data_IF_665674797292
#
_entry.id   IF_665674797292
#
_cell.length_a   1.000
_cell.length_b   1.000
_cell.length_c   1.000
_cell.angle_alpha   90.00
_cell.angle_beta   90.00
_cell.angle_gamma   90.00
#
_symmetry.space_group_name_H-M   'P 1'
#
loop_
_entity.id
_entity.type
_entity.pdbx_description
1 polymer ?
#
# COMPACT_ATOMS: atom_id res chain seq x y z
N UNK A 1 5.32 -12.64 -12.42
CA UNK A 1 5.68 -12.09 -11.34
C UNK A 1 6.50 -12.56 -10.41
N UNK A 2 7.81 -12.29 -10.02
CA UNK A 2 9.08 -13.20 -9.42
C UNK A 2 8.82 -11.94 -8.04
N UNK A 3 9.05 -11.99 -6.90
CA UNK A 3 10.10 -11.70 -5.59
C UNK A 3 11.27 -11.45 -6.29
N UNK A 4 12.38 -10.38 -6.48
CA UNK A 4 13.46 -10.64 -6.63
C UNK A 4 14.11 -10.55 -5.08
N UNK A 5 13.98 -9.71 -4.32
CA UNK A 5 14.29 -9.05 -3.11
C UNK A 5 13.05 -8.36 -2.29
N UNK A 6 13.66 -8.35 -0.63
CA UNK A 6 13.24 -7.27 -0.58
C UNK A 6 13.97 -6.22 0.77
N UNK A 7 13.55 -5.18 0.33
CA UNK A 7 14.66 -3.75 0.79
C UNK A 7 14.49 -2.98 1.99
N UNK A 8 15.40 -2.86 2.97
CA UNK A 8 14.95 -2.89 4.12
C UNK A 8 14.73 -0.80 4.10
N UNK A 9 13.40 -0.68 4.73
CA UNK A 9 13.02 1.00 4.62
C UNK A 9 13.63 1.32 5.84
N UNK A 10 13.06 0.56 7.34
CA UNK A 10 13.61 1.01 8.81
C UNK A 10 13.98 -0.33 9.35
N UNK A 11 15.29 -0.67 9.91
CA UNK A 11 15.66 -1.70 10.50
C UNK A 11 14.69 -2.01 11.62
N UNK A 12 14.55 -3.86 10.97
CA UNK A 12 13.67 -4.08 11.68
C UNK A 12 12.27 -3.87 12.05
N UNK A 13 11.84 -3.18 11.14
CA UNK A 13 10.19 -2.34 11.83
C UNK A 13 9.23 -2.29 10.07
N UNK A 14 10.19 -2.14 9.35
CA UNK A 14 9.30 -1.61 8.04
C UNK A 14 10.54 -2.34 6.45
N UNK A 15 9.94 -2.79 5.44
CA UNK A 15 10.53 -3.71 4.82
C UNK A 15 10.08 -3.41 3.77
N UNK A 16 10.24 -3.62 2.06
CA UNK A 16 9.29 -3.62 0.58
C UNK A 16 9.70 -4.37 0.24
N UNK A 17 9.21 -5.53 -0.28
CA UNK A 17 9.23 -6.29 -1.73
C UNK A 17 9.51 -5.59 -3.04
N UNK A 18 10.60 -6.56 -3.59
CA UNK A 18 11.02 -5.73 -5.35
C UNK A 18 10.26 -6.54 -5.80
N UNK A 19 9.96 -6.49 -7.10
CA UNK A 19 9.44 -7.83 -7.81
C UNK A 19 9.94 -7.36 -9.60
N UNK A 20 10.20 -8.64 -10.06
CA UNK A 20 10.51 -8.78 -11.30
C UNK A 20 9.50 -7.49 -12.71
N UNK A 21 8.49 -7.78 -12.83
CA UNK A 21 7.26 -7.25 -13.29
C UNK A 21 6.71 -5.84 -13.08
N UNK A 22 7.12 -4.88 -11.77
CA UNK A 22 6.08 -3.84 -11.62
C UNK A 22 7.67 -3.08 -11.14
N UNK A 23 8.96 -3.50 -10.95
CA UNK A 23 9.89 -3.20 -10.56
C UNK A 23 10.73 -2.22 -11.87
N UNK A 24 10.58 -0.69 -11.86
CA UNK A 24 12.03 -0.67 -12.92
C UNK A 24 13.09 -0.33 -11.66
N UNK A 25 14.42 -0.60 -12.17
CA UNK A 25 15.95 -0.40 -11.55
C UNK A 25 15.82 -0.80 -10.46
N UNK A 26 15.15 -2.18 -10.02
CA UNK A 26 15.10 -2.45 -8.41
C UNK A 26 14.43 -1.65 -7.89
N UNK A 27 13.53 -1.20 -7.73
CA UNK A 27 12.82 0.30 -6.85
C UNK A 27 11.99 -1.27 -6.39
N UNK A 28 11.79 -0.56 -4.79
CA UNK A 28 10.90 -1.50 -3.60
C UNK A 28 9.41 -1.01 -4.34
N UNK A 29 8.29 -1.64 -3.92
CA UNK A 29 7.33 -1.55 -4.00
C UNK A 29 6.76 -0.41 -3.24
N UNK A 30 7.07 0.18 -1.80
CA UNK A 30 6.75 1.10 -1.22
C UNK A 30 7.44 2.47 -2.12
N UNK A 31 8.63 2.60 -2.25
CA UNK A 31 9.12 3.94 -3.17
C UNK A 31 8.42 3.78 -4.81
N UNK A 32 7.96 2.88 -5.12
CA UNK A 32 7.19 2.38 -6.65
C UNK A 32 6.07 3.17 -6.44
N UNK A 33 5.14 2.53 -5.51
CA UNK A 33 3.65 3.62 -5.61
C UNK A 33 3.71 4.94 -5.17
N UNK A 34 4.76 5.49 -3.94
CA UNK A 34 5.32 6.40 -3.83
C UNK A 34 5.60 7.81 -4.78
N UNK A 35 6.20 7.21 -5.70
CA UNK A 35 6.72 7.51 -6.83
C UNK A 35 5.53 8.00 -8.17
N UNK A 36 4.72 6.42 -8.21
CA UNK A 36 3.10 6.76 -8.80
C UNK A 36 2.48 7.94 -8.67
N UNK A 37 1.74 7.55 -7.07
CA UNK A 37 1.05 8.39 -6.63
C UNK A 37 1.78 9.97 -6.70
N UNK A 38 2.76 10.63 -6.46
CA UNK A 38 3.36 11.26 -6.50
C UNK A 38 3.69 12.31 -8.05
N UNK A 39 3.63 11.47 -9.24
CA UNK A 39 3.18 11.72 -10.35
C UNK A 39 2.57 12.26 -10.70
N UNK A 40 2.11 13.71 -11.30
CA UNK A 40 1.60 14.11 -11.84
C UNK A 40 1.26 13.23 -13.55
N UNK A 41 1.64 12.98 -14.26
CA UNK A 41 1.63 12.49 -15.58
C UNK A 41 1.25 10.86 -15.97
N UNK A 42 1.50 10.19 -14.47
CA UNK A 42 0.85 8.86 -14.00
C UNK A 42 -0.67 9.31 -13.65
N UNK A 43 -0.95 10.27 -12.46
CA UNK A 43 -1.86 10.03 -12.28
C UNK A 43 -3.04 10.60 -13.11
N UNK A 44 -2.69 11.91 -14.17
CA UNK A 44 -3.38 12.14 -15.13
C UNK A 44 -3.93 11.15 -16.10
N UNK A 45 -2.81 10.16 -16.41
CA UNK A 45 -3.31 8.88 -17.49
C UNK A 45 -4.17 7.81 -16.57
N UNK A 46 -3.78 7.21 -15.13
CA UNK A 46 -4.70 6.96 -14.21
C UNK A 46 -6.15 7.61 -14.67
N UNK A 47 -6.15 8.52 -13.86
CA UNK A 47 -7.72 9.13 -13.91
C UNK A 47 -8.29 9.15 -15.25
N UNK A 48 -7.62 9.23 -16.28
CA UNK A 48 -8.64 9.16 -17.39
C UNK A 48 -8.90 7.96 -18.02
N UNK A 49 -8.04 7.04 -17.70
CA UNK A 49 -8.36 5.31 -17.86
C UNK A 49 -9.33 4.89 -17.07
N UNK A 50 -9.95 5.65 -15.72
CA UNK A 50 -11.25 4.76 -14.86
C UNK A 50 -11.62 6.38 -14.34
N UNK A 51 -11.92 7.42 -15.97
CA UNK A 51 -12.91 8.10 -14.95
C UNK A 51 -14.34 7.97 -14.89
N UNK A 52 -15.12 6.92 -15.37
CA UNK A 52 -16.31 6.28 -14.97
C UNK A 52 -16.11 5.78 -13.66
N UNK A 53 -15.10 5.39 -13.23
CA UNK A 53 -15.12 4.87 -11.66
C UNK A 53 -15.25 6.38 -10.70
N UNK A 54 -13.84 6.81 -11.43
CA UNK A 54 -13.72 8.21 -10.51
C UNK A 54 -15.45 9.17 -10.67
N UNK A 55 -15.82 9.29 -11.57
CA UNK A 55 -16.99 10.26 -11.34
C UNK A 55 -18.47 9.34 -10.98
N UNK A 56 -18.16 8.53 -9.99
CA UNK A 56 -19.12 7.16 -9.75
C UNK A 56 -20.41 8.57 -8.82
N UNK A 57 -21.34 8.47 -8.68
CA UNK A 57 -21.76 8.96 -7.72
C UNK A 57 -20.93 9.16 -5.82
N UNK A 58 -20.45 8.02 -5.75
CA UNK A 58 -19.75 8.01 -4.41
C UNK A 58 -18.58 8.88 -4.83
N UNK A 59 -17.83 9.25 -5.64
CA UNK A 59 -16.79 10.39 -4.91
C UNK A 59 -17.26 11.70 -5.14
N UNK A 60 -18.39 11.43 -6.23
CA UNK A 60 -18.86 13.06 -6.43
C UNK A 60 -19.37 13.23 -4.77
N UNK A 61 -20.32 12.93 -4.39
CA UNK A 61 -20.89 12.97 -3.08
C UNK A 61 -19.27 13.86 -2.12
N UNK A 62 -18.40 12.43 -2.03
CA UNK A 62 -17.15 12.21 -1.26
C UNK A 62 -16.57 14.15 -1.58
N UNK A 63 -15.94 14.05 -3.00
CA UNK A 63 -14.80 15.34 -3.18
C UNK A 63 -16.00 16.52 -3.26
N UNK A 64 -17.09 16.26 -3.62
CA UNK A 64 -17.70 17.93 -4.01
C UNK A 64 -18.66 18.01 -3.15
N UNK A 65 -19.33 16.94 -2.29
CA UNK A 65 -20.57 17.51 -1.75
C UNK A 65 -21.55 17.09 -2.18
N UNK A 66 -21.86 16.90 -3.38
CA UNK A 66 -23.24 17.25 -4.15
C UNK A 66 -22.76 15.63 -5.36
N UNK A 67 -23.54 14.58 -5.20
CA UNK A 67 -23.25 13.27 -6.80
C UNK A 67 -23.66 13.94 -7.19
N UNK A 68 -24.39 14.91 -8.03
CA UNK A 68 -24.35 15.44 -9.15
C UNK A 68 -23.73 16.31 -10.07
N UNK A 69 -22.65 16.48 -9.32
CA UNK A 69 -21.16 17.30 -9.69
C UNK A 69 -19.83 16.17 -9.90
N UNK A 70 -19.60 16.08 -10.99
CA UNK A 70 -18.42 15.13 -11.50
C UNK A 70 -17.44 15.32 -10.56
N UNK A 71 -16.11 14.62 -10.36
CA UNK A 71 -14.79 15.21 -9.72
C UNK A 71 -14.26 15.64 -11.51
N UNK A 72 -13.55 16.43 -11.01
CA UNK A 72 -12.06 17.41 -11.68
C UNK A 72 -11.22 15.81 -11.74
N UNK A 73 -10.37 15.84 -12.80
CA UNK A 73 -9.40 14.86 -12.91
C UNK A 73 -8.29 15.93 -12.19
N UNK A 74 -7.93 17.12 -12.51
CA UNK A 74 -6.72 17.75 -11.50
C UNK A 74 -7.32 17.89 -10.21
N UNK A 75 -8.18 17.92 -9.91
CA UNK A 75 -9.11 17.74 -8.37
C UNK A 75 -8.22 16.69 -7.97
N UNK A 76 -8.49 15.45 -8.55
CA UNK A 76 -8.49 14.01 -8.18
C UNK A 76 -6.64 13.98 -8.11
N UNK A 77 -5.82 14.39 -9.58
CA UNK A 77 -4.56 14.83 -9.10
C UNK A 77 -3.83 14.69 -8.07
N UNK A 78 -4.13 16.58 -7.72
CA UNK A 78 -3.68 17.32 -6.80
C UNK A 78 -4.01 16.92 -5.44
N UNK A 79 -5.42 16.16 -5.30
CA UNK A 79 -5.65 15.58 -4.18
C UNK A 79 -4.58 13.93 -3.81
N UNK A 80 -4.48 13.49 -5.00
CA UNK A 80 -3.69 11.89 -4.72
C UNK A 80 -2.58 12.38 -4.43
N UNK A 81 -1.68 13.75 -4.80
CA UNK A 81 -0.21 13.97 -4.48
C UNK A 81 -0.27 14.58 -2.93
N UNK A 82 -1.07 15.69 -2.67
CA UNK A 82 -1.36 15.87 -1.18
C UNK A 82 -1.00 14.77 -0.70
N UNK A 83 -2.31 13.68 -0.73
CA UNK A 83 -2.46 12.82 0.33
C UNK A 83 -1.16 11.95 0.53
N UNK A 84 -0.96 11.44 -0.56
CA UNK A 84 0.44 10.55 -1.08
C UNK A 84 1.72 11.25 -0.09
N UNK A 85 1.75 12.39 -0.42
CA UNK A 85 3.15 12.71 0.55
C UNK A 85 3.01 13.00 2.30
N UNK A 86 1.54 13.06 2.21
CA UNK A 86 0.93 12.98 4.03
C UNK A 86 1.21 11.55 4.64
N UNK A 87 0.52 10.50 3.70
CA UNK A 87 0.67 9.26 3.69
C UNK A 87 2.28 8.49 4.13
N UNK A 88 3.11 9.01 2.97
CA UNK A 88 4.81 8.46 3.01
C UNK A 88 5.28 9.28 4.79
N UNK A 89 4.89 10.32 4.98
CA UNK A 89 5.70 11.04 6.20
C UNK A 89 5.19 9.98 7.29
N UNK A 90 3.83 10.13 7.39
CA UNK A 90 3.12 9.31 8.51
C UNK A 90 3.38 7.68 8.66
N UNK A 91 3.75 6.89 7.60
CA UNK A 91 3.95 5.66 7.33
C UNK A 91 5.83 6.13 8.09
N UNK A 92 7.09 6.45 8.03
CA UNK A 92 7.86 6.82 8.10
C UNK A 92 7.76 7.19 9.90
N UNK A 93 7.19 7.81 9.84
CA UNK A 93 7.47 8.59 11.31
C UNK A 93 6.97 7.69 12.19
N UNK A 94 5.71 7.03 12.19
CA UNK A 94 4.97 5.64 13.09
C UNK A 94 6.56 4.61 12.71
N UNK A 95 6.84 4.15 11.61
CA UNK A 95 8.11 3.13 12.13
C UNK A 95 9.11 3.42 12.13
N UNK A 96 9.75 5.42 12.22
CA UNK A 96 10.93 5.50 12.78
C UNK A 96 10.60 5.53 14.92
N UNK A 97 9.58 5.26 15.23
CA UNK A 97 9.07 5.67 16.68
C UNK A 97 9.22 6.83 17.22
N UNK A 98 9.19 7.87 16.12
CA UNK A 98 9.28 9.31 16.31
C UNK A 98 8.02 9.48 16.92
N UNK A 99 6.75 9.40 16.93
CA UNK A 99 5.68 9.50 17.57
C UNK A 99 5.72 8.59 18.35
N UNK A 100 5.31 9.12 19.67
CA UNK A 100 5.53 8.24 20.99
C UNK A 100 3.74 7.49 21.33
N UNK A 101 4.23 6.45 21.34
CA UNK A 101 2.76 5.65 21.74
C UNK A 101 1.83 5.24 20.44
N UNK A 102 2.49 5.50 19.34
CA UNK A 102 1.63 4.93 18.28
C UNK A 102 2.51 4.27 17.33
N UNK A 103 2.27 3.37 16.54
CA UNK A 103 3.13 2.74 15.56
C UNK A 103 2.61 2.13 14.32
N UNK A 104 2.87 1.06 13.67
CA UNK A 104 2.45 0.68 12.55
C UNK A 104 1.34 0.55 12.77
N UNK A 105 0.53 -0.58 13.61
CA UNK A 105 -0.57 -1.80 14.14
C UNK A 105 -1.32 -0.66 14.25
N UNK A 106 -0.94 0.78 14.46
CA UNK A 106 -2.55 1.73 14.25
C UNK A 106 -2.69 1.98 13.19
N UNK A 107 -1.96 1.89 11.99
CA UNK A 107 -2.41 2.08 10.70
C UNK A 107 -2.89 0.88 9.71
N UNK A 108 -2.12 0.11 10.17
CA UNK A 108 -2.37 -1.51 9.06
C UNK A 108 -3.57 -1.74 10.20
N UNK A 109 -4.34 -2.80 8.83
CA UNK A 109 -5.34 -3.28 9.49
C UNK A 109 -5.74 -4.66 8.42
N UNK A 110 -6.15 -5.73 9.34
CA UNK A 110 -6.43 -7.18 8.90
C UNK A 110 -7.23 -6.98 7.29
N UNK A 111 -6.47 -7.58 6.20
CA UNK A 111 -6.91 -7.77 5.05
C UNK A 111 -8.47 -8.16 5.14
N UNK A 112 -8.44 -9.47 6.03
CA UNK A 112 -9.62 -10.23 5.46
C UNK A 112 -10.00 -10.06 7.10
N UNK A 113 -11.65 -10.48 7.17
CA UNK A 113 -12.06 -10.69 8.62
C UNK A 113 -12.24 -11.33 9.49
N UNK A 114 -11.41 -12.06 8.93
CA UNK A 114 -10.89 -13.58 10.02
C UNK A 114 -9.52 -13.55 10.49
N UNK A 115 -9.03 -12.66 10.14
CA UNK A 115 -7.75 -12.39 10.52
C UNK A 115 -8.07 -10.84 11.84
N UNK A 116 -7.71 -11.38 12.84
CA UNK A 116 -7.29 -10.73 14.17
C UNK A 116 -6.59 -9.97 13.86
N UNK A 117 -6.84 -8.03 14.57
CA UNK A 117 -5.79 -7.06 14.25
C UNK A 117 -4.32 -7.62 15.09
N UNK A 118 -4.26 -8.44 16.06
CA UNK A 118 -2.82 -9.19 16.79
C UNK A 118 -2.54 -9.89 16.13
N UNK A 119 -2.65 -10.71 14.58
CA UNK A 119 -1.82 -12.01 14.19
C UNK A 119 -0.57 -11.27 13.45
N UNK A 120 -0.07 -11.94 13.79
CA UNK A 120 1.13 -12.32 12.85
C UNK A 120 1.02 -13.10 12.35
N UNK A 121 1.97 -12.86 11.17
CA UNK A 121 1.99 -14.05 9.98
C UNK A 121 0.91 -13.87 9.41
N UNK A 122 0.48 -12.09 8.50
CA UNK A 122 -0.88 -12.39 8.59
C UNK A 122 -1.17 -10.81 7.33
N UNK A 123 -1.82 -11.28 6.61
CA UNK A 123 -2.37 -9.99 5.44
C UNK A 123 -2.59 -8.91 6.07
N UNK A 124 -2.42 -7.56 6.13
CA UNK A 124 -2.86 -6.39 6.50
C UNK A 124 -2.86 -5.71 4.94
N UNK A 125 -3.50 -4.28 5.07
CA UNK A 125 -3.48 -3.22 4.69
C UNK A 125 -3.46 -1.84 5.24
N UNK A 126 -3.17 -0.88 4.80
CA UNK A 126 -3.43 0.50 5.37
C UNK A 126 -4.17 1.27 3.95
N UNK A 127 -4.77 2.40 5.14
CA UNK A 127 -5.70 3.40 4.01
C UNK A 127 -4.67 4.70 4.38
N UNK A 128 -4.75 5.14 3.26
CA UNK A 128 -4.15 6.78 3.23
C UNK A 128 -4.75 7.58 4.27
N UNK A 129 -4.84 8.78 4.43
CA UNK A 129 -4.66 9.57 5.66
C UNK A 129 -6.04 10.07 6.07
N UNK A 130 -6.33 10.51 4.35
CA UNK A 130 -8.00 10.99 4.45
C UNK A 130 -9.19 10.12 4.74
N UNK A 131 -10.04 10.99 5.42
CA UNK A 131 -11.47 10.13 5.82
C UNK A 131 -12.11 10.18 4.47
N UNK A 132 -12.17 8.32 3.64
CA UNK A 132 -12.51 8.32 2.34
C UNK A 132 -11.53 8.07 1.30
N UNK A 133 -9.77 7.98 2.02
CA UNK A 133 -8.31 7.35 0.89
C UNK A 133 -9.31 6.71 0.13
N UNK A 134 -8.80 7.54 -1.39
CA UNK A 134 -8.60 5.74 -2.09
C UNK A 134 -6.93 5.26 -2.35
N UNK A 135 -6.50 5.81 -1.46
CA UNK A 135 -4.63 4.94 -1.02
C UNK A 135 -4.97 3.46 -0.53
N UNK A 136 -4.21 2.84 -0.86
CA UNK A 136 -3.90 1.83 -0.01
C UNK A 136 -2.43 1.31 -0.11
N UNK A 137 -1.89 0.54 0.66
CA UNK A 137 -0.60 -0.34 0.87
C UNK A 137 -1.33 -1.44 1.49
N UNK A 138 -0.55 -2.69 0.90
CA UNK A 138 -0.58 -4.06 1.12
C UNK A 138 0.58 -4.40 1.67
N UNK A 139 0.60 -5.48 3.05
CA UNK A 139 1.28 -5.87 3.98
C UNK A 139 1.47 -7.34 4.53
N UNK A 140 2.47 -7.96 4.43
CA UNK A 140 2.72 -9.03 5.49
C UNK A 140 2.94 -7.97 6.83
N UNK A 141 2.22 -8.21 7.80
CA UNK A 141 2.37 -8.45 9.16
C UNK A 141 3.25 -9.49 9.95
N UNK A 142 4.69 -9.33 9.85
CA UNK A 142 5.64 -10.12 10.52
C UNK A 142 5.46 -10.96 11.90
N UNK A 143 5.50 -9.32 12.61
CA UNK A 143 5.35 -9.57 13.76
C UNK A 143 5.11 -8.15 14.72
N UNK A 144 4.83 -7.65 16.10
CA UNK A 144 4.33 -6.76 16.22
C UNK A 144 5.12 -5.46 15.69
N UNK A 145 4.61 -4.80 15.10
CA UNK A 145 5.10 -3.18 14.29
C UNK A 145 6.18 -3.40 13.26
N UNK A 146 6.54 -4.80 12.78
CA UNK A 146 7.14 -5.48 11.88
C UNK A 146 6.60 -6.01 10.49
N UNK A 147 6.68 -4.75 9.41
CA UNK A 147 5.66 -5.26 8.10
C UNK A 147 6.96 -5.18 6.80
N UNK A 148 6.05 -6.14 6.06
CA UNK A 148 6.83 -5.88 4.77
C UNK A 148 5.35 -5.70 3.48
N UNK A 149 5.79 -4.43 2.77
CA UNK A 149 5.74 -3.98 1.92
C UNK A 149 4.84 -4.63 0.76
N UNK A 150 4.14 -5.26 0.21
CA UNK A 150 3.86 -5.98 -1.04
C UNK A 150 3.56 -5.14 -2.21
N UNK A 151 2.77 -4.06 -1.57
CA UNK A 151 2.40 -3.51 -2.68
C UNK A 151 1.49 -2.48 -2.57
N UNK A 152 0.32 -2.36 -3.24
CA UNK A 152 -0.43 -1.30 -3.35
C UNK A 152 -1.33 -0.90 -4.38
N UNK A 153 -2.35 0.12 -4.42
CA UNK A 153 -3.41 0.95 -5.59
C UNK A 153 -3.79 2.39 -4.63
N UNK A 154 -4.56 2.38 -6.02
CA UNK A 154 -5.23 3.48 -5.87
C UNK A 154 -6.97 3.03 -5.73
N UNK A 155 -7.79 2.47 -4.93
CA UNK A 155 -8.75 2.31 -5.03
C UNK A 155 -10.34 3.11 -5.28
N UNK A 156 -10.59 3.28 -6.73
CA UNK A 156 -11.65 3.90 -6.98
C UNK A 156 -13.18 3.48 -7.03
N UNK A 157 -13.41 1.70 -6.99
CA UNK A 157 -14.47 1.00 -6.60
C UNK A 157 -14.34 0.57 -5.08
N UNK A 158 -16.30 0.57 -5.18
CA UNK A 158 -16.20 0.34 -3.45
C UNK A 158 -16.27 -1.50 -3.30
N UNK A 159 -16.33 -2.23 -4.59
CA UNK A 159 -15.82 -3.62 -4.58
C UNK A 159 -14.69 -4.55 -4.67
N UNK A 160 -14.34 -5.25 -4.20
CA UNK A 160 -13.07 -6.04 -4.42
C UNK A 160 -12.86 -6.72 -5.62
N UNK A 161 -14.04 -6.97 -6.41
CA UNK A 161 -14.69 -7.64 -7.38
C UNK A 161 -14.42 -7.23 -8.98
N UNK A 162 -13.65 -6.04 -8.29
CA UNK A 162 -13.98 -5.33 -10.48
C UNK A 162 -12.88 -4.49 -10.24
N UNK A 163 -11.47 -5.26 -10.16
CA UNK A 163 -10.60 -4.49 -10.32
C UNK A 163 -9.07 -5.89 -10.59
N UNK A 164 -8.85 -5.38 -11.60
CA UNK A 164 -7.97 -6.49 -12.28
C UNK A 164 -6.71 -6.04 -11.14
N UNK A 165 -6.37 -5.01 -10.85
CA UNK A 165 -5.16 -4.20 -9.95
C UNK A 165 -5.51 -5.34 -8.81
N UNK A 166 -6.37 -5.80 -7.96
CA UNK A 166 -6.27 -6.33 -6.69
C UNK A 166 -5.78 -7.49 -6.63
N UNK A 167 -5.87 -8.50 -7.73
CA UNK A 167 -5.34 -9.85 -7.69
C UNK A 167 -4.21 -9.74 -8.06
N UNK A 168 -3.67 -8.54 -8.59
CA UNK A 168 -1.98 -8.64 -8.81
C UNK A 168 -1.33 -8.30 -7.71
N UNK A 169 -2.31 -7.39 -6.66
CA UNK A 169 -1.66 -7.66 -5.07
C UNK A 169 -1.91 -8.69 -4.53
N UNK A 170 -2.99 -9.42 -4.45
CA UNK A 170 -2.91 -10.92 -4.21
C UNK A 170 -2.29 -11.57 -4.12
N UNK A 171 -1.47 -12.34 -5.46
CA UNK A 171 -0.80 -12.37 -5.64
C UNK A 171 0.68 -11.98 -5.34
N UNK A 172 1.30 -10.80 -5.35
CA UNK A 172 2.23 -10.14 -4.68
C UNK A 172 2.27 -10.29 -3.18
N UNK A 173 1.11 -10.22 -2.43
CA UNK A 173 1.33 -11.09 -0.62
C UNK A 173 1.40 -12.49 -0.57
N UNK A 174 0.58 -13.36 -1.57
CA UNK A 174 1.14 -14.62 -1.48
C UNK A 174 2.45 -14.87 -1.49
N UNK A 175 3.27 -13.89 -2.65
CA UNK A 175 4.52 -14.09 -2.83
C UNK A 175 5.82 -13.65 -1.70
N UNK A 176 5.20 -12.82 -1.14
CA UNK A 176 5.93 -12.21 0.30
C UNK A 176 5.73 -13.21 1.24
N UNK A 177 4.46 -13.59 1.72
CA UNK A 177 4.28 -14.86 2.49
C UNK A 177 5.06 -15.86 1.88
N UNK A 178 5.11 -16.41 1.39
CA UNK A 178 5.38 -18.08 0.89
C UNK A 178 6.61 -17.32 0.65
N UNK A 179 7.64 -16.63 0.61
CA UNK A 179 8.97 -16.12 0.84
C UNK A 179 9.93 -16.27 2.39
N UNK A 180 8.75 -15.57 3.37
CA UNK A 180 9.04 -15.05 4.94
C UNK A 180 8.75 -16.43 5.28
N UNK A 181 7.73 -16.86 4.90
CA UNK A 181 7.50 -18.13 5.44
C UNK A 181 7.51 -20.14 5.11
N UNK A 182 7.68 -19.89 4.03
CA UNK A 182 7.90 -21.05 3.41
C UNK A 182 8.98 -21.25 2.44
N UNK A 183 9.71 -20.31 2.71
CA UNK A 183 10.85 -20.46 1.57
C UNK A 183 12.16 -20.57 1.96
N UNK A 184 13.07 -22.13 2.14
CA UNK A 184 13.84 -22.80 2.57
C UNK A 184 15.19 -21.96 2.17
N UNK A 185 15.52 -21.13 1.28
CA UNK A 185 16.11 -20.43 1.02
C UNK A 185 15.71 -18.97 1.10
N UNK A 186 15.34 -18.31 2.03
CA UNK A 186 15.32 -17.05 2.28
C UNK A 186 16.94 -16.48 3.00
N UNK A 187 16.76 -15.19 2.61
CA UNK A 187 18.26 -14.69 3.00
C UNK A 187 18.46 -14.68 3.96
N UNK A 188 19.41 -15.58 4.91
CA UNK A 188 20.02 -15.91 5.89
C UNK A 188 20.41 -14.28 6.66
N UNK A 189 20.75 -13.51 6.13
CA UNK A 189 21.59 -11.86 6.72
C UNK A 189 19.91 -11.43 6.44
N UNK A 190 18.56 -11.61 6.37
CA UNK A 190 17.47 -11.06 6.38
C UNK A 190 16.76 -11.83 7.38
N UNK A 191 17.09 -13.16 7.73
CA UNK A 191 16.54 -13.93 8.80
C UNK A 191 17.19 -13.80 10.06
N UNK A 192 18.61 -13.33 10.14
CA UNK A 192 18.99 -13.08 11.51
C UNK A 192 18.45 -11.83 11.89
N UNK A 193 18.19 -10.69 11.03
CA UNK A 193 17.73 -9.31 11.42
C UNK A 193 16.58 -9.66 12.01
N UNK A 194 15.72 -10.91 11.33
CA UNK A 194 13.93 -11.13 11.60
C UNK A 194 14.28 -11.22 13.21
N UNK A 195 15.23 -12.60 13.73
CA UNK A 195 15.16 -13.14 14.77
C UNK A 195 16.13 -13.18 15.93
N UNK A 196 16.70 -11.69 15.55
CA UNK A 196 17.84 -10.92 16.50
C UNK A 196 17.50 -9.98 17.62
#
# INVERSE_FOLDING_TARGET
MKLIDTFEILEGVLYAAVFDKTSYERVNEFRRLINHWTDREYLADYFIRNQEKLQSRFWNEIINGDPAVNVEITKAINWTIEEASEFEEEILKLASGTEKGKTLDDIFKPLHKEIRKESDNAEFKAYGIYENSWLRFYAIRYSENLYFISGGGIKLSKKMQESEDLDLELIKLQKVYNYLFNDPEIDPDLLDKLEG
#
